data_IF_766146556352
#
_entry.id   IF_766146556352
#
_cell.length_a   1.000
_cell.length_b   1.000
_cell.length_c   1.000
_cell.angle_alpha   90.00
_cell.angle_beta   90.00
_cell.angle_gamma   90.00
#
_symmetry.space_group_name_H-M   'P 1'
#
loop_
_entity.id
_entity.type
_entity.pdbx_description
1 polymer ?
#
# COMPACT_ATOMS: atom_id res chain seq x y z
N UNK A 1 2.11 20.62 2.92
CA UNK A 1 1.89 20.50 1.88
C UNK A 1 2.58 19.05 0.82
N UNK A 2 2.04 18.25 0.71
CA UNK A 2 2.35 16.95 -0.10
C UNK A 2 3.48 17.14 -1.22
N UNK A 3 4.45 16.31 -1.58
CA UNK A 3 5.50 16.14 -2.59
C UNK A 3 4.62 14.93 -3.51
N UNK A 4 5.22 14.84 -4.58
CA UNK A 4 5.12 13.73 -5.09
C UNK A 4 6.05 13.07 -5.95
N UNK A 5 6.39 12.02 -5.82
CA UNK A 5 7.63 11.49 -6.00
C UNK A 5 7.33 10.16 -7.22
N UNK A 6 7.97 10.18 -8.92
CA UNK A 6 7.00 9.55 -9.48
C UNK A 6 8.56 8.07 -9.49
N UNK A 7 8.22 6.90 -9.98
CA UNK A 7 9.07 6.28 -10.16
C UNK A 7 8.82 5.76 -11.32
N UNK A 8 9.69 5.61 -12.40
CA UNK A 8 10.14 4.78 -13.19
C UNK A 8 10.52 3.30 -13.55
N UNK A 9 10.03 2.49 -14.01
CA UNK A 9 11.38 1.05 -13.72
C UNK A 9 11.25 1.03 -15.43
N UNK A 10 12.89 0.52 -15.18
CA UNK A 10 13.45 0.68 -16.31
C UNK A 10 13.58 -0.82 -16.98
N UNK A 11 12.77 -1.25 -16.55
CA UNK A 11 12.50 -2.70 -16.82
C UNK A 11 11.17 -3.20 -16.16
N UNK A 12 10.73 -4.46 -16.35
CA UNK A 12 9.97 -5.21 -15.80
C UNK A 12 10.11 -4.97 -14.08
N UNK A 13 9.47 -4.99 -13.08
CA UNK A 13 9.19 -5.35 -11.60
C UNK A 13 8.74 -6.04 -11.40
N UNK A 14 9.56 -7.11 -10.30
CA UNK A 14 8.15 -7.88 -9.50
C UNK A 14 8.46 -7.81 -8.15
N UNK A 15 6.90 -7.79 -8.04
CA UNK A 15 6.68 -7.53 -6.31
C UNK A 15 6.25 -9.10 -6.37
N UNK A 16 6.89 -9.24 -4.82
CA UNK A 16 6.46 -10.57 -4.75
C UNK A 16 5.12 -10.91 -3.59
N UNK A 17 4.20 -11.45 -3.89
CA UNK A 17 3.14 -11.84 -3.10
C UNK A 17 3.84 -12.20 -1.71
N UNK A 18 3.02 -12.92 -0.66
CA UNK A 18 2.86 -13.13 0.82
C UNK A 18 3.69 -15.08 0.98
N UNK A 19 3.31 -15.44 -0.20
CA UNK A 19 3.27 -17.23 -0.13
C UNK A 19 4.56 -17.27 -0.26
N UNK A 20 5.09 -18.35 -0.02
CA UNK A 20 6.80 -18.71 -0.03
C UNK A 20 7.20 -18.99 -1.54
N UNK A 21 8.53 -18.82 -1.51
CA UNK A 21 9.18 -19.04 -2.74
C UNK A 21 10.36 -18.89 -3.03
N UNK A 22 10.66 -20.96 -2.45
CA UNK A 22 11.98 -21.16 -2.47
C UNK A 22 12.17 -22.08 -4.03
N UNK A 23 13.58 -22.01 -4.16
CA UNK A 23 14.24 -22.78 -5.14
C UNK A 23 13.76 -24.46 -5.01
N UNK A 24 13.35 -24.99 -6.03
CA UNK A 24 12.66 -26.34 -6.24
C UNK A 24 11.33 -26.58 -5.65
N UNK A 25 10.53 -25.50 -5.38
CA UNK A 25 9.38 -26.05 -4.99
C UNK A 25 8.43 -24.86 -6.43
N UNK A 26 7.56 -26.14 -6.56
CA UNK A 26 6.34 -25.51 -8.01
C UNK A 26 5.42 -24.45 -7.40
N UNK A 27 5.44 -23.55 -6.49
CA UNK A 27 4.26 -22.74 -6.49
C UNK A 27 4.88 -21.52 -7.19
N UNK A 28 4.00 -21.31 -8.25
CA UNK A 28 3.66 -20.22 -8.73
C UNK A 28 3.41 -18.54 -7.80
N UNK A 29 4.66 -17.99 -7.74
CA UNK A 29 4.46 -16.72 -7.32
C UNK A 29 3.36 -15.94 -7.95
N UNK A 30 2.34 -15.59 -7.03
CA UNK A 30 1.80 -14.30 -7.75
C UNK A 30 2.00 -13.27 -7.58
N UNK A 31 1.97 -12.56 -8.39
CA UNK A 31 2.96 -10.50 -8.09
C UNK A 31 1.66 -10.14 -7.68
N UNK A 32 2.42 -9.04 -6.62
CA UNK A 32 0.95 -8.06 -5.90
C UNK A 32 1.66 -6.89 -6.11
N UNK A 33 0.32 -6.60 -7.58
CA UNK A 33 0.35 -4.67 -7.89
C UNK A 33 -0.83 -4.28 -7.76
N UNK A 34 -0.64 -2.25 -7.28
CA UNK A 34 0.89 -2.05 -6.96
C UNK A 34 0.95 -2.56 -5.83
N UNK A 35 2.39 -2.64 -5.51
CA UNK A 35 2.82 -2.92 -4.01
C UNK A 35 2.25 -1.71 -2.94
N UNK A 36 2.82 -2.58 -2.27
CA UNK A 36 2.04 -2.22 -0.88
C UNK A 36 3.13 -0.53 -0.42
N UNK A 37 2.51 0.21 0.16
CA UNK A 37 3.45 1.55 0.79
C UNK A 37 4.65 1.26 1.22
N UNK A 38 4.46 -0.38 1.74
CA UNK A 38 5.37 -0.34 2.74
C UNK A 38 6.51 -0.97 2.07
N UNK A 39 6.35 -1.42 0.89
CA UNK A 39 7.31 -2.08 0.01
C UNK A 39 8.18 -0.71 -0.47
N UNK A 40 7.50 0.15 -0.58
CA UNK A 40 8.05 1.44 -1.44
C UNK A 40 8.86 2.43 -0.11
N UNK A 41 8.12 2.77 1.18
CA UNK A 41 8.75 2.72 2.15
C UNK A 41 10.31 2.14 2.49
N UNK A 42 10.33 0.64 2.27
CA UNK A 42 11.64 0.02 2.64
C UNK A 42 12.81 0.62 1.21
N UNK A 43 12.10 0.20 -0.11
CA UNK A 43 13.01 0.80 -1.16
C UNK A 43 13.45 2.01 -0.97
N UNK A 44 12.86 3.60 -0.72
CA UNK A 44 12.87 4.88 -0.40
C UNK A 44 13.76 4.98 0.68
N UNK A 45 13.66 3.98 1.97
CA UNK A 45 14.75 3.92 3.10
C UNK A 45 15.86 3.43 2.69
N UNK A 46 15.95 2.55 2.15
CA UNK A 46 17.39 1.85 1.36
C UNK A 46 18.29 2.98 0.48
N UNK A 47 17.23 3.24 -0.01
CA UNK A 47 18.05 4.32 -1.04
C UNK A 47 18.37 5.71 -0.20
N UNK A 48 18.16 6.16 1.12
CA UNK A 48 18.25 7.20 1.66
C UNK A 48 19.51 6.77 2.73
N UNK A 49 19.57 5.23 3.11
CA UNK A 49 21.00 5.13 3.93
C UNK A 49 21.78 4.64 2.78
N UNK A 50 21.71 4.15 1.38
CA UNK A 50 22.96 4.26 1.13
C UNK A 50 23.51 5.59 0.31
N UNK A 51 22.69 6.44 -0.19
CA UNK A 51 23.26 7.67 -0.08
C UNK A 51 24.10 8.40 1.08
N UNK A 52 23.59 8.03 1.87
CA UNK A 52 24.52 8.51 3.23
C UNK A 52 25.63 7.27 3.81
N UNK A 53 25.87 6.27 3.04
CA UNK A 53 26.93 5.35 3.76
C UNK A 53 26.75 4.77 5.29
N UNK A 54 24.89 4.90 5.72
CA UNK A 54 24.74 3.82 6.44
C UNK A 54 25.62 2.54 6.76
N UNK A 55 26.06 2.16 8.24
CA UNK A 55 26.65 1.19 8.18
C UNK A 55 25.35 0.22 8.84
N UNK A 56 24.66 -0.28 8.05
CA UNK A 56 23.18 -0.93 8.52
C UNK A 56 23.23 -1.94 9.83
N UNK A 57 24.84 -2.55 9.79
CA UNK A 57 25.12 -3.78 10.90
C UNK A 57 24.97 -2.90 12.17
N UNK A 58 25.30 -1.74 11.66
CA UNK A 58 25.73 -0.44 13.18
C UNK A 58 24.83 -0.10 13.36
N UNK A 59 23.41 0.39 12.38
CA UNK A 59 22.36 0.89 12.50
C UNK A 59 20.76 0.02 12.93
N UNK A 60 21.49 -1.23 12.55
CA UNK A 60 20.32 -2.57 13.11
C UNK A 60 20.40 -2.34 14.87
N UNK A 61 21.95 -2.21 15.52
CA UNK A 61 22.73 -2.95 16.55
C UNK A 61 21.74 -1.99 17.26
N UNK A 62 21.40 -0.28 17.54
CA UNK A 62 21.00 0.56 18.28
C UNK A 62 21.69 1.34 18.82
N UNK A 63 23.18 1.27 18.51
CA UNK A 63 24.17 2.40 19.57
C UNK A 63 24.13 3.33 20.22
N UNK A 64 22.92 3.93 19.35
CA UNK A 64 22.80 5.47 19.83
C UNK A 64 23.44 6.20 19.03
N UNK A 65 24.53 6.06 18.19
CA UNK A 65 25.78 7.11 17.84
C UNK A 65 25.69 6.92 16.21
N UNK A 66 25.21 5.80 15.86
CA UNK A 66 25.27 5.24 14.49
C UNK A 66 24.13 6.19 13.43
N UNK A 67 23.07 6.26 14.43
CA UNK A 67 21.93 7.54 13.29
C UNK A 67 22.35 8.62 13.76
N UNK A 68 23.28 9.08 14.01
CA UNK A 68 23.21 10.66 13.50
C UNK A 68 24.75 10.73 12.75
N UNK A 69 23.95 11.86 11.53
CA UNK A 69 24.96 11.81 10.27
C UNK A 69 24.33 13.64 10.14
N UNK A 70 25.91 13.93 9.15
CA UNK A 70 26.30 15.51 9.23
C UNK A 70 26.95 16.18 10.18
N UNK A 71 27.01 17.57 10.04
CA UNK A 71 27.26 18.70 10.96
C UNK A 71 26.07 19.15 11.91
N UNK A 72 25.05 18.92 11.47
CA UNK A 72 23.43 19.55 11.81
C UNK A 72 22.81 18.34 13.03
N UNK A 73 24.32 16.73 13.29
CA UNK A 73 23.46 16.08 13.98
C UNK A 73 22.10 15.16 13.77
N UNK A 74 21.90 14.86 12.40
CA UNK A 74 20.23 14.15 12.27
C UNK A 74 20.10 13.35 12.25
N UNK A 75 19.37 12.88 13.34
CA UNK A 75 18.78 11.48 14.14
C UNK A 75 18.14 10.67 12.90
N UNK A 76 18.27 9.82 12.31
CA UNK A 76 17.94 9.01 10.65
C UNK A 76 16.95 8.33 11.30
N UNK A 77 16.96 7.23 12.77
CA UNK A 77 15.98 6.87 13.53
C UNK A 77 15.00 7.95 13.75
N UNK A 78 14.70 8.71 13.93
CA UNK A 78 13.43 9.99 13.96
C UNK A 78 12.96 10.32 12.53
N UNK A 79 14.12 10.42 11.40
CA UNK A 79 13.42 10.73 10.12
C UNK A 79 12.57 10.23 9.44
N UNK A 80 13.35 8.91 9.18
CA UNK A 80 13.04 7.33 7.93
C UNK A 80 12.67 6.30 9.21
N UNK A 81 13.16 6.55 10.25
CA UNK A 81 12.33 5.29 10.78
C UNK A 81 13.66 4.15 10.97
N UNK A 82 12.62 3.19 11.60
CA UNK A 82 13.13 1.52 11.77
C UNK A 82 12.81 0.49 11.47
N UNK A 83 13.22 -0.66 11.97
CA UNK A 83 12.14 -1.96 11.91
C UNK A 83 11.19 -1.51 12.69
N UNK A 84 11.38 -1.30 13.50
CA UNK A 84 9.97 -0.82 15.19
C UNK A 84 9.29 0.81 14.88
N UNK A 85 9.29 1.33 14.38
CA UNK A 85 9.48 2.44 13.67
C UNK A 85 9.06 3.07 12.74
N UNK A 86 7.83 3.97 12.10
CA UNK A 86 8.15 4.88 10.78
C UNK A 86 8.96 5.88 11.02
N UNK A 87 9.23 6.48 12.14
CA UNK A 87 9.99 8.04 12.03
C UNK A 87 9.11 8.83 11.66
N UNK A 88 9.41 10.12 11.55
CA UNK A 88 8.93 11.25 10.39
C UNK A 88 8.42 11.24 9.36
N UNK A 89 9.04 10.26 8.34
CA UNK A 89 8.35 9.64 6.76
C UNK A 89 7.21 9.42 7.03
N UNK A 90 6.33 10.54 6.15
CA UNK A 90 5.18 9.80 5.60
C UNK A 90 5.07 9.61 3.98
N UNK A 91 4.65 8.67 3.75
CA UNK A 91 4.58 7.94 2.29
C UNK A 91 3.01 7.65 2.05
N UNK A 92 2.26 7.82 0.89
CA UNK A 92 0.77 7.55 0.52
C UNK A 92 0.66 7.25 -0.99
N UNK A 93 0.13 6.40 -0.87
CA UNK A 93 0.39 5.56 -2.24
C UNK A 93 1.09 4.09 -2.28
N UNK A 94 1.77 3.47 -2.83
CA UNK A 94 1.95 4.04 -4.65
C UNK A 94 0.70 4.05 -5.80
N UNK A 95 0.81 4.69 -6.11
CA UNK A 95 -0.45 5.29 -7.45
C UNK A 95 -0.10 5.21 -8.61
N UNK A 96 -0.89 4.23 -9.38
CA UNK A 96 -0.48 4.38 -10.94
C UNK A 96 -0.08 5.52 -11.90
N UNK A 97 0.63 5.29 -12.54
CA UNK A 97 0.27 7.12 -13.29
C UNK A 97 0.71 5.98 -14.63
N UNK A 98 -0.59 6.47 -15.35
CA UNK A 98 -0.54 6.05 -16.91
C UNK A 98 -0.93 7.81 -17.84
N UNK A 99 -0.09 7.51 -18.78
CA UNK A 99 -0.63 8.57 -19.93
C UNK A 99 -0.41 10.05 -19.00
N UNK A 100 0.24 10.49 -18.42
CA UNK A 100 0.28 11.56 -17.68
C UNK A 100 -0.91 11.92 -16.81
N UNK A 101 -2.07 10.33 -16.24
CA UNK A 101 -3.01 10.81 -15.53
C UNK A 101 -2.46 9.56 -14.27
N UNK A 102 -2.80 10.29 -13.32
CA UNK A 102 -2.89 9.25 -11.75
C UNK A 102 -3.96 8.91 -11.60
N UNK A 103 -3.72 7.46 -12.02
CA UNK A 103 -4.92 6.39 -11.43
C UNK A 103 -5.43 5.58 -9.91
N UNK A 104 -6.28 5.90 -9.64
CA UNK A 104 -6.77 5.51 -8.22
C UNK A 104 -7.48 4.22 -8.67
N UNK A 105 -7.73 3.23 -7.15
CA UNK A 105 -8.62 2.02 -6.91
C UNK A 105 -9.75 3.09 -6.95
N UNK A 106 -10.50 2.42 -7.78
CA UNK A 106 -12.30 2.58 -7.63
C UNK A 106 -12.80 2.06 -5.91
N UNK A 107 -13.37 3.34 -5.97
CA UNK A 107 -13.82 3.19 -5.07
C UNK A 107 -14.69 1.72 -4.45
N UNK A 108 -14.63 1.40 -3.60
CA UNK A 108 -15.77 -0.03 -3.14
C UNK A 108 -16.89 -0.22 -3.39
N UNK A 109 -17.71 1.13 -3.15
CA UNK A 109 -18.80 0.93 -3.09
C UNK A 109 -19.42 1.41 -4.84
N UNK A 110 -18.45 1.78 -5.66
CA UNK A 110 -18.80 1.99 -7.41
C UNK A 110 -18.79 0.18 -7.40
N UNK A 111 -20.47 -0.03 -8.58
CA UNK A 111 -20.45 -0.99 -9.08
C UNK A 111 -20.74 -1.10 -10.73
N UNK A 112 -20.82 -2.05 -11.30
CA UNK A 112 -20.83 -1.55 -12.53
C UNK A 112 -22.18 -2.86 -13.03
N UNK A 113 -23.35 -2.43 -13.59
CA UNK A 113 -24.04 -3.26 -14.31
C UNK A 113 -25.18 -2.91 -15.63
N UNK A 114 -25.11 -3.98 -16.57
CA UNK A 114 -25.33 -3.28 -18.40
C UNK A 114 -24.87 -2.33 -18.71
N UNK A 115 -23.53 -2.34 -18.23
CA UNK A 115 -22.73 -1.32 -18.94
C UNK A 115 -22.42 0.22 -18.15
N UNK A 116 -23.66 -0.02 -17.11
CA UNK A 116 -23.81 1.40 -16.62
C UNK A 116 -22.84 1.33 -14.76
N UNK A 117 -22.64 2.58 -14.79
CA UNK A 117 -21.66 2.57 -13.06
C UNK A 117 -22.77 3.11 -12.05
N UNK A 118 -22.93 2.95 -11.22
CA UNK A 118 -23.61 2.97 -10.07
C UNK A 118 -22.77 3.16 -8.40
N UNK A 119 -23.49 3.38 -7.50
CA UNK A 119 -22.89 3.32 -6.30
C UNK A 119 -23.47 2.43 -4.91
N UNK A 120 -23.08 1.66 -5.08
CA UNK A 120 -24.23 1.10 -3.44
C UNK A 120 -24.30 2.06 -2.54
N UNK A 121 -25.74 1.53 -2.01
CA UNK A 121 -25.96 2.77 -0.87
C UNK A 121 -26.45 1.66 0.24
N UNK A 122 -26.36 2.12 1.49
CA UNK A 122 -27.22 1.04 2.73
C UNK A 122 -28.70 0.63 2.17
N UNK A 123 -29.11 -0.49 2.37
CA UNK A 123 -30.72 -0.97 2.08
C UNK A 123 -31.71 -0.05 2.95
N UNK A 124 -32.47 -0.03 2.68
CA UNK A 124 -33.71 1.07 3.44
C UNK A 124 -34.15 -0.11 4.54
N UNK A 125 -34.74 -1.21 4.79
CA UNK A 125 -34.68 -2.16 5.80
C UNK A 125 -33.46 -3.26 5.89
N UNK A 126 -33.29 -2.78 7.69
CA UNK A 126 -32.09 -3.45 7.88
C UNK A 126 -32.60 -5.51 8.10
N UNK A 127 -31.19 -5.96 8.13
CA UNK A 127 -31.56 -7.17 8.10
C UNK A 127 -30.82 -7.73 9.36
N UNK A 128 -31.25 -8.72 9.82
CA UNK A 128 -30.83 -9.09 11.44
C UNK A 128 -29.30 -10.78 11.13
N UNK A 129 -28.67 -10.41 11.57
CA UNK A 129 -27.16 -11.27 11.25
C UNK A 129 -26.75 -11.36 12.31
N UNK A 130 -25.92 -12.55 12.29
CA UNK A 130 -24.81 -13.05 13.42
C UNK A 130 -24.40 -11.68 14.23
N UNK A 131 -24.10 -10.47 13.26
CA UNK A 131 -23.05 -9.31 13.79
C UNK A 131 -24.15 -8.08 14.46
N UNK A 132 -25.49 -8.37 14.55
CA UNK A 132 -26.47 -7.95 15.06
C UNK A 132 -27.29 -7.37 14.07
N UNK A 133 -28.29 -6.47 13.66
CA UNK A 133 -28.92 -5.60 12.58
C UNK A 133 -28.02 -4.56 12.17
N UNK A 134 -27.92 -5.30 10.47
CA UNK A 134 -26.98 -4.70 9.45
C UNK A 134 -28.03 -3.78 8.54
N UNK A 135 -27.50 -2.66 7.62
CA UNK A 135 -28.26 -2.60 6.16
C UNK A 135 -26.83 -2.94 5.52
N UNK A 136 -27.32 -4.09 4.85
CA UNK A 136 -26.31 -4.27 3.69
C UNK A 136 -26.76 -3.14 2.59
N UNK A 137 -25.55 -3.96 1.42
CA UNK A 137 -25.37 -2.49 0.35
C UNK A 137 -26.12 -2.72 -0.32
N UNK A 138 -26.79 -2.20 -1.53
CA UNK A 138 -27.86 -2.36 -2.45
C UNK A 138 -27.54 -1.40 -3.51
N UNK A 139 -28.30 -1.95 -4.99
CA UNK A 139 -27.52 -0.90 -5.94
C UNK A 139 -28.99 -1.40 -6.93
N UNK A 140 -29.02 -1.22 -8.13
CA UNK A 140 -29.99 -1.41 -8.72
C UNK A 140 -29.16 -2.01 -10.15
N UNK A 141 -29.39 -2.61 -10.92
CA UNK A 141 -29.17 -3.60 -11.99
C UNK A 141 -29.10 -5.08 -12.04
N UNK A 142 -29.01 -5.75 -13.06
CA UNK A 142 -29.01 -7.04 -12.89
C UNK A 142 -28.23 -7.53 -12.56
N UNK A 143 -27.60 -8.97 -12.00
CA UNK A 143 -26.94 -9.61 -11.25
C UNK A 143 -26.29 -9.25 -9.59
N UNK A 144 -26.82 -7.81 -9.48
CA UNK A 144 -27.31 -7.86 -7.83
C UNK A 144 -28.02 -8.63 -7.55
N UNK A 145 -27.83 -8.96 -6.38
CA UNK A 145 -29.07 -10.33 -6.07
C UNK A 145 -29.52 -9.43 -4.36
N UNK A 146 -31.14 -9.14 -5.35
CA UNK A 146 -32.05 -8.29 -4.63
C UNK A 146 -32.47 -9.61 -3.53
N UNK A 147 -32.14 -8.51 -2.16
CA UNK A 147 -32.57 -9.14 -1.27
C UNK A 147 -33.97 -8.95 -1.01
N UNK A 148 -34.41 -10.83 -1.49
CA UNK A 148 -36.20 -11.12 -0.95
C UNK A 148 -36.41 -10.94 0.20
N UNK A 149 -36.95 -10.35 0.84
CA UNK A 149 -37.48 -10.48 2.56
C UNK A 149 -38.54 -11.05 1.91
#
# INVERSE_FOLDING_TARGET
MAKFYRFEPLDRVFFRGPRPFNAGESLWAEPEFPPSPRVMQGAIRSAIGESLDVDWLRFRAGDGTVHRLGKDNIDLVEQMGDAHGLGRLRLAGPFIERENEVLYPAPLDLYQSEGKLGLLRPADEPVDTDIGSVRLPRGEGRGLKVLEG
#
